data_IF_125112484201
#
_entry.id   IF_125112484201
#
_cell.length_a   1.000
_cell.length_b   1.000
_cell.length_c   1.000
_cell.angle_alpha   90.00
_cell.angle_beta   90.00
_cell.angle_gamma   90.00
#
_symmetry.space_group_name_H-M   'P 1'
#
loop_
_entity.id
_entity.type
_entity.pdbx_description
1 polymer ?
#
# COMPACT_ATOMS: atom_id res chain seq x y z
N UNK A 1 -11.58 -15.58 -2.12
CA UNK A 1 -10.57 -14.31 -1.87
C UNK A 1 -10.66 -13.56 -3.33
N UNK A 2 -11.51 -12.57 -3.75
CA UNK A 2 -11.34 -11.39 -4.77
C UNK A 2 -11.01 -10.18 -4.43
N UNK A 3 -9.70 -9.78 -4.03
CA UNK A 3 -9.22 -8.69 -4.08
C UNK A 3 -7.89 -8.17 -5.17
N UNK A 4 -7.90 -8.31 -6.77
CA UNK A 4 -7.13 -7.96 -7.17
C UNK A 4 -6.82 -7.12 -8.22
N UNK A 5 -8.44 -6.54 -8.56
CA UNK A 5 -8.47 -5.23 -9.26
C UNK A 5 -8.12 -3.93 -9.03
N UNK A 6 -8.35 -3.74 -7.73
CA UNK A 6 -8.59 -2.36 -6.92
C UNK A 6 -7.18 -1.87 -6.63
N UNK A 7 -6.52 -2.74 -5.92
CA UNK A 7 -5.57 -2.61 -5.07
C UNK A 7 -4.46 -2.72 -6.28
N UNK A 8 -4.22 -3.36 -7.48
CA UNK A 8 -3.13 -3.33 -8.38
C UNK A 8 -3.75 -1.63 -9.33
N UNK A 9 -4.58 -1.33 -9.75
CA UNK A 9 -4.70 0.16 -10.20
C UNK A 9 -4.48 1.20 -9.45
N UNK A 10 -4.84 0.64 -8.28
CA UNK A 10 -4.36 2.19 -7.25
C UNK A 10 -2.78 2.47 -7.53
N UNK A 11 -1.86 1.05 -6.91
CA UNK A 11 -0.73 1.12 -6.99
C UNK A 11 -0.24 1.57 -8.19
N UNK A 12 -0.82 1.28 -9.69
CA UNK A 12 -0.17 2.01 -10.84
C UNK A 12 -0.31 3.62 -10.83
N UNK A 13 -1.49 3.78 -10.56
CA UNK A 13 -1.96 4.81 -10.47
C UNK A 13 -0.96 5.91 -9.85
N UNK A 14 -0.84 5.84 -8.99
CA UNK A 14 0.44 6.40 -7.96
C UNK A 14 2.03 6.39 -8.29
N UNK A 15 2.52 5.04 -8.78
CA UNK A 15 3.42 4.80 -9.18
C UNK A 15 3.71 5.78 -10.92
N UNK A 16 2.76 6.17 -11.81
CA UNK A 16 3.13 7.29 -12.61
C UNK A 16 3.02 8.55 -12.19
N UNK A 17 2.65 8.80 -10.95
CA UNK A 17 2.14 10.53 -10.48
C UNK A 17 3.19 10.39 -10.19
N UNK A 18 4.47 9.62 -9.43
CA UNK A 18 5.68 9.58 -8.46
C UNK A 18 6.75 10.60 -9.38
N UNK A 19 7.34 11.40 -8.69
CA UNK A 19 8.73 12.14 -9.31
C UNK A 19 9.98 11.30 -8.93
N UNK A 20 9.49 10.16 -8.37
CA UNK A 20 11.19 9.15 -8.55
C UNK A 20 10.68 8.23 -9.62
N UNK A 21 11.85 7.70 -9.78
CA UNK A 21 12.21 6.23 -10.75
C UNK A 21 11.21 4.85 -10.31
N UNK A 22 9.75 4.87 -10.63
CA UNK A 22 9.22 3.84 -9.70
C UNK A 22 9.15 2.86 -10.47
N UNK A 23 9.85 1.70 -10.44
CA UNK A 23 9.99 -0.02 -11.09
C UNK A 23 9.06 -0.63 -10.76
N UNK A 24 8.01 -0.34 -9.59
CA UNK A 24 7.13 -1.27 -9.45
C UNK A 24 5.99 -0.85 -8.10
N UNK A 25 4.97 -1.50 -8.39
CA UNK A 25 4.04 -1.21 -7.34
C UNK A 25 3.31 -2.49 -6.81
N UNK A 26 3.46 -2.63 -5.90
CA UNK A 26 2.39 -4.15 -4.46
C UNK A 26 1.61 -3.83 -3.90
N UNK A 27 0.27 -4.31 -3.99
CA UNK A 27 -0.31 -4.17 -2.28
C UNK A 27 -0.32 -5.25 -1.66
N UNK A 28 -0.31 -5.48 -0.80
CA UNK A 28 -0.52 -6.50 0.48
C UNK A 28 -1.35 -5.87 0.98
N UNK A 29 -2.93 -7.02 1.06
CA UNK A 29 -4.31 -6.72 2.02
C UNK A 29 -3.95 -7.78 2.99
N UNK A 30 -4.93 -7.28 4.55
CA UNK A 30 -4.64 -7.82 5.23
C UNK A 30 -5.85 -7.19 6.08
N UNK A 31 -6.12 -8.27 7.14
CA UNK A 31 -7.17 -7.43 8.14
C UNK A 31 -6.85 -7.11 9.71
N UNK A 32 -6.89 -6.40 10.11
CA UNK A 32 -6.50 -6.37 11.71
C UNK A 32 -7.89 -5.84 12.56
N UNK A 33 -7.62 -6.84 13.99
CA UNK A 33 -8.79 -5.77 15.11
C UNK A 33 -7.71 -4.55 15.60
N UNK A 34 -8.47 -3.40 15.49
CA UNK A 34 -8.27 -2.20 16.45
C UNK A 34 -9.45 -2.02 17.62
N UNK A 35 -9.29 -1.03 18.24
CA UNK A 35 -9.77 -0.40 19.10
C UNK A 35 -10.30 0.89 18.40
N UNK A 36 -11.81 1.18 18.61
CA UNK A 36 -12.36 2.59 18.18
C UNK A 36 -11.75 3.53 19.41
N UNK A 37 -12.21 4.57 18.79
CA UNK A 37 -12.33 5.77 20.16
C UNK A 37 -13.31 5.62 21.49
N UNK A 38 -14.00 4.59 20.81
CA UNK A 38 -15.34 3.78 22.16
C UNK A 38 -15.05 2.57 22.89
N UNK A 39 -13.78 2.37 22.58
CA UNK A 39 -13.70 0.91 23.30
C UNK A 39 -13.74 -0.19 22.61
N UNK A 40 -14.49 -0.09 21.47
CA UNK A 40 -15.21 -1.70 21.18
C UNK A 40 -13.93 -2.02 19.88
N UNK A 41 -13.23 -2.89 20.08
CA UNK A 41 -12.81 -4.21 18.78
C UNK A 41 -13.60 -4.12 17.43
N UNK A 42 -13.08 -3.20 16.47
CA UNK A 42 -13.45 -3.39 15.11
C UNK A 42 -12.64 -4.01 14.01
N UNK A 43 -13.24 -4.68 13.17
CA UNK A 43 -12.25 -5.39 11.79
C UNK A 43 -11.80 -4.14 10.66
N UNK A 44 -10.28 -3.75 10.63
CA UNK A 44 -10.18 -3.57 10.00
C UNK A 44 -9.58 -3.98 8.58
N UNK A 45 -9.93 -3.53 7.71
CA UNK A 45 -9.14 -3.91 6.38
C UNK A 45 -8.29 -3.25 5.71
N UNK A 46 -7.08 -3.43 5.39
CA UNK A 46 -5.98 -2.66 5.30
C UNK A 46 -5.85 -3.40 4.40
N UNK A 47 -4.68 -2.35 3.39
CA UNK A 47 -3.62 -2.60 2.32
C UNK A 47 -2.94 -1.42 1.93
N UNK A 48 -1.86 -2.22 2.21
CA UNK A 48 -0.46 -1.56 2.33
C UNK A 48 -0.08 -1.63 0.75
N UNK A 49 0.22 -0.27 0.06
CA UNK A 49 1.45 -0.05 -0.72
C UNK A 49 2.68 0.29 -0.75
N UNK A 50 2.92 -0.93 -1.28
CA UNK A 50 4.76 -0.81 -1.53
C UNK A 50 5.34 -0.33 -3.03
N UNK A 51 6.06 0.58 -2.66
CA UNK A 51 6.78 0.58 -3.92
C UNK A 51 8.04 0.91 -4.08
N UNK A 52 8.61 0.47 -5.38
CA UNK A 52 10.07 0.29 -5.22
C UNK A 52 10.49 0.92 -6.63
N UNK A 53 11.89 1.56 -5.90
CA UNK A 53 12.63 1.96 -6.91
C UNK A 53 13.73 1.02 -7.52
N UNK A 54 14.27 1.76 -8.38
CA UNK A 54 15.93 1.16 -8.89
C UNK A 54 17.01 2.28 -8.98
N UNK A 55 16.61 3.51 -8.63
CA UNK A 55 17.13 4.34 -8.48
C UNK A 55 18.33 4.35 -6.83
N UNK A 56 19.36 4.47 -7.24
CA UNK A 56 20.36 4.86 -6.09
C UNK A 56 20.33 5.78 -5.02
N UNK A 57 19.70 6.86 -4.92
CA UNK A 57 19.26 7.66 -4.42
C UNK A 57 17.46 8.10 -3.89
N UNK A 58 17.51 6.45 -4.01
CA UNK A 58 16.20 6.25 -3.47
C UNK A 58 17.03 5.60 -1.46
N UNK A 59 17.14 6.74 -0.93
CA UNK A 59 17.48 6.11 0.13
C UNK A 59 16.18 5.55 1.00
N UNK A 60 16.13 3.85 0.91
CA UNK A 60 15.30 3.13 2.42
C UNK A 60 14.49 3.62 2.97
N UNK A 61 13.85 4.29 3.12
CA UNK A 61 12.97 5.02 4.31
C UNK A 61 13.51 3.79 5.81
N UNK A 62 14.36 4.32 6.72
CA UNK A 62 15.05 3.59 7.83
C UNK A 62 13.71 4.63 8.63
#
# INVERSE_FOLDING_TARGET
MKTHALGLGLGMAVAGAAFADVTGAVTVDYTVTAEDFGGTMVTVNVSDLYLTSNDGADTVLN
#
